data_IF_662553067753
#
_entry.id   IF_662553067753
#
_cell.length_a   1.000
_cell.length_b   1.000
_cell.length_c   1.000
_cell.angle_alpha   90.00
_cell.angle_beta   90.00
_cell.angle_gamma   90.00
#
_symmetry.space_group_name_H-M   'P 1'
#
loop_
_entity.id
_entity.type
_entity.pdbx_description
1 polymer ?
#
# COMPACT_ATOMS: atom_id res chain seq x y z
N UNK A 1 4.12 8.07 -13.44
CA UNK A 1 3.39 6.86 -13.14
C UNK A 1 2.19 7.82 -14.40
N UNK A 2 1.97 7.16 -15.67
CA UNK A 2 0.97 8.17 -16.51
C UNK A 2 -0.23 6.73 -15.96
N UNK A 3 0.18 5.53 -16.09
CA UNK A 3 -0.74 4.88 -15.94
C UNK A 3 -2.26 4.63 -15.13
N UNK A 4 -2.26 4.97 -13.81
CA UNK A 4 -3.25 5.33 -13.16
C UNK A 4 -3.98 6.22 -13.15
N UNK A 5 -3.46 7.44 -14.18
CA UNK A 5 -4.12 9.04 -14.17
C UNK A 5 -5.00 9.12 -14.90
N UNK A 6 -4.77 8.61 -16.48
CA UNK A 6 -5.63 7.87 -17.39
C UNK A 6 -6.99 8.27 -17.46
N UNK A 7 -7.38 7.16 -16.35
CA UNK A 7 -8.67 7.60 -15.95
C UNK A 7 -9.40 9.43 -15.77
N UNK A 8 -9.98 9.79 -16.91
CA UNK A 8 -10.53 11.59 -16.43
C UNK A 8 -11.87 11.51 -15.87
N UNK A 9 -12.43 10.90 -15.49
CA UNK A 9 -13.58 11.08 -14.86
C UNK A 9 -13.41 9.52 -14.13
N UNK A 10 -12.81 9.59 -12.42
CA UNK A 10 -13.16 8.63 -11.83
C UNK A 10 -14.23 9.25 -10.82
N UNK A 11 -14.59 7.95 -10.05
CA UNK A 11 -15.94 8.30 -9.48
C UNK A 11 -15.14 8.53 -7.91
N UNK A 12 -13.68 8.15 -7.61
CA UNK A 12 -13.31 8.69 -6.17
C UNK A 12 -11.86 8.40 -6.77
N UNK A 13 -10.71 9.15 -6.07
CA UNK A 13 -9.38 8.75 -5.80
C UNK A 13 -8.96 8.67 -4.87
N UNK A 14 -7.60 7.99 -4.84
CA UNK A 14 -7.01 8.04 -3.19
C UNK A 14 -5.67 7.88 -3.72
N UNK A 15 -4.86 8.23 -2.27
CA UNK A 15 -3.22 8.38 -2.56
C UNK A 15 -2.66 7.56 -1.33
N UNK A 16 -2.07 6.66 -1.67
CA UNK A 16 -1.38 5.65 -0.35
C UNK A 16 -0.24 6.61 0.31
N UNK A 17 0.62 6.14 0.86
CA UNK A 17 1.33 6.51 2.28
C UNK A 17 2.61 6.97 1.11
N UNK A 18 3.24 8.33 1.01
CA UNK A 18 4.21 8.84 0.59
C UNK A 18 5.32 8.25 0.63
N UNK A 19 6.46 8.19 -0.29
CA UNK A 19 7.60 7.82 0.53
C UNK A 19 8.46 8.89 -0.90
N UNK A 20 10.27 8.95 -0.55
CA UNK A 20 10.57 9.42 -1.20
C UNK A 20 10.95 8.22 -2.27
N UNK A 21 10.88 8.37 -3.49
CA UNK A 21 11.05 7.03 -4.63
C UNK A 21 11.12 7.99 -5.53
N UNK A 22 11.22 7.26 -7.00
CA UNK A 22 11.55 8.12 -8.77
C UNK A 22 11.98 9.72 -8.20
N UNK A 23 12.60 9.65 -7.17
CA UNK A 23 13.50 11.07 -7.44
C UNK A 23 14.03 12.21 -8.42
N UNK A 24 14.09 11.84 -9.28
CA UNK A 24 14.77 11.81 -10.83
C UNK A 24 13.44 12.77 -11.30
N UNK A 25 12.26 12.29 -11.06
CA UNK A 25 10.92 12.18 -11.77
C UNK A 25 10.11 13.17 -11.56
N UNK A 26 10.05 12.57 -9.56
CA UNK A 26 8.98 13.47 -8.49
C UNK A 26 9.15 14.10 -7.81
N UNK A 27 10.36 14.44 -7.82
CA UNK A 27 11.10 15.57 -6.68
C UNK A 27 11.71 15.06 -5.75
N UNK A 28 12.51 15.92 -4.86
CA UNK A 28 13.92 15.64 -3.85
C UNK A 28 13.28 15.47 -2.67
N UNK A 29 11.81 16.23 -2.60
CA UNK A 29 11.55 16.80 -1.25
C UNK A 29 9.84 15.96 -1.39
N UNK A 30 9.40 15.19 0.27
CA UNK A 30 7.77 15.03 0.25
C UNK A 30 6.99 15.77 -0.44
N UNK A 31 7.12 16.99 -0.06
CA UNK A 31 6.14 17.62 -0.73
C UNK A 31 6.05 17.85 -2.22
N UNK A 32 7.04 17.71 -2.95
CA UNK A 32 7.26 17.64 -4.52
C UNK A 32 6.28 16.22 -4.55
N UNK A 33 7.25 15.56 -4.53
CA UNK A 33 6.17 13.75 -4.15
C UNK A 33 4.77 14.39 -4.45
N UNK A 34 4.23 14.90 -3.01
CA UNK A 34 3.22 14.83 -2.79
C UNK A 34 2.16 15.44 -3.94
N UNK A 35 2.88 16.80 -4.62
CA UNK A 35 2.50 17.57 -5.44
C UNK A 35 2.36 16.63 -6.86
N UNK A 36 2.98 15.95 -7.31
CA UNK A 36 2.91 15.12 -8.23
C UNK A 36 2.13 13.96 -8.31
N UNK A 37 1.73 13.04 -7.02
CA UNK A 37 1.04 12.11 -6.34
C UNK A 37 -0.78 12.84 -6.80
N UNK A 38 -1.11 13.94 -6.29
CA UNK A 38 -2.10 15.03 -5.90
C UNK A 38 -2.48 14.92 -7.62
N UNK A 39 -1.99 15.31 -8.45
CA UNK A 39 -2.23 14.95 -9.51
C UNK A 39 -3.60 14.54 -10.57
N UNK A 40 -3.70 13.44 -9.77
CA UNK A 40 -4.59 12.49 -9.58
C UNK A 40 -6.06 12.58 -9.26
N UNK A 41 -6.30 14.01 -8.26
CA UNK A 41 -7.31 14.16 -8.11
C UNK A 41 -8.17 15.32 -8.95
N UNK A 42 -9.46 15.47 -9.54
CA UNK A 42 -10.02 15.59 -10.32
C UNK A 42 -11.01 16.38 -9.78
N UNK A 43 -11.75 17.64 -10.45
CA UNK A 43 -12.78 18.96 -9.97
C UNK A 43 -14.11 18.14 -10.05
N UNK A 44 -14.78 17.93 -9.16
CA UNK A 44 -16.23 17.05 -8.41
C UNK A 44 -15.77 16.33 -8.15
N UNK A 45 -14.76 15.70 -7.79
CA UNK A 45 -14.54 14.03 -7.23
C UNK A 45 -13.96 14.20 -6.04
N UNK A 46 -14.74 13.12 -5.25
CA UNK A 46 -13.97 13.07 -3.74
C UNK A 46 -12.40 12.36 -4.14
N UNK A 47 -11.31 12.93 -3.48
CA UNK A 47 -10.07 12.96 -2.90
C UNK A 47 -9.63 12.43 -1.24
N UNK A 48 -9.26 11.01 -1.56
CA UNK A 48 -9.31 10.29 -0.22
C UNK A 48 -7.17 10.35 -0.12
N UNK A 49 -6.85 10.99 1.08
CA UNK A 49 -5.73 10.18 1.78
C UNK A 49 -5.53 9.10 2.87
N UNK A 50 -4.44 8.31 2.92
CA UNK A 50 -3.99 7.96 4.12
C UNK A 50 -3.59 9.12 5.22
N UNK A 51 -2.98 8.93 6.20
CA UNK A 51 -2.48 9.97 7.21
C UNK A 51 -1.43 9.63 6.56
N UNK A 52 -0.71 11.16 6.52
CA UNK A 52 1.05 11.41 5.76
C UNK A 52 1.55 12.15 6.51
N UNK A 53 2.69 12.72 6.88
CA UNK A 53 3.47 13.64 7.52
C UNK A 53 3.12 14.94 6.96
N UNK A 54 3.27 15.81 8.13
CA UNK A 54 2.22 17.18 8.08
C UNK A 54 2.08 17.71 6.67
N UNK A 55 3.50 18.30 6.53
CA UNK A 55 4.09 18.62 5.24
C UNK A 55 3.42 18.39 3.86
N UNK A 56 3.68 16.86 3.80
CA UNK A 56 3.14 16.16 2.75
C UNK A 56 1.31 16.48 2.38
N UNK A 57 0.85 16.44 3.31
CA UNK A 57 -0.62 16.47 3.76
C UNK A 57 -1.00 17.34 3.49
N UNK A 58 -0.94 18.43 3.64
CA UNK A 58 -0.98 20.09 3.86
C UNK A 58 -0.93 19.99 2.25
N UNK A 59 -0.19 20.33 1.67
CA UNK A 59 0.27 19.79 -0.13
C UNK A 59 -0.91 18.94 -0.78
N UNK A 60 -0.97 18.27 -0.35
CA UNK A 60 -2.45 17.20 -0.75
C UNK A 60 -3.95 18.04 -0.62
N UNK A 61 -4.13 18.30 0.37
CA UNK A 61 -5.19 19.70 0.86
C UNK A 61 -4.79 20.50 -0.04
N UNK A 62 -4.35 21.03 -0.33
CA UNK A 62 -3.84 22.56 -0.82
C UNK A 62 -4.07 22.04 -2.35
N UNK A 63 -3.52 21.05 -3.05
CA UNK A 63 -4.16 20.66 -4.43
C UNK A 63 -5.50 20.05 -4.50
N UNK A 64 -6.56 19.35 -3.47
CA UNK A 64 -7.46 19.28 -3.66
C UNK A 64 -8.41 20.14 -4.01
N UNK A 65 -8.14 21.17 -2.74
CA UNK A 65 -8.60 22.55 -3.13
C UNK A 65 -8.65 23.34 -4.32
N UNK A 66 -7.88 23.26 -4.65
CA UNK A 66 -7.02 24.02 -5.99
C UNK A 66 -8.16 23.81 -7.22
N UNK A 67 -8.05 21.87 -7.48
CA UNK A 67 -8.91 21.70 -8.62
C UNK A 67 -9.71 21.57 -8.42
N UNK A 68 -10.61 21.97 -7.11
CA UNK A 68 -11.91 21.94 -6.64
C UNK A 68 -12.53 20.43 -7.11
N UNK A 69 -11.82 19.35 -6.17
CA UNK A 69 -11.90 17.76 -5.53
C UNK A 69 -13.45 18.30 -4.70
N UNK A 70 -14.94 17.48 -4.66
CA UNK A 70 -15.79 17.73 -4.17
C UNK A 70 -15.67 17.52 -2.80
N UNK A 71 -14.88 17.01 -2.39
CA UNK A 71 -14.07 16.85 -0.94
C UNK A 71 -12.42 15.89 -1.12
N UNK A 72 -12.26 16.84 0.61
CA UNK A 72 -10.59 15.77 0.61
C UNK A 72 -10.48 15.38 2.06
N UNK A 73 -10.82 14.22 2.20
CA UNK A 73 -10.69 12.87 3.24
C UNK A 73 -9.12 12.22 3.77
N UNK A 74 -9.26 12.50 5.01
CA UNK A 74 -7.64 11.72 5.37
C UNK A 74 -8.32 10.48 5.79
N UNK A 75 -8.10 9.28 5.89
CA UNK A 75 -8.68 7.86 6.28
C UNK A 75 -7.51 7.38 7.03
N UNK A 76 -7.96 7.38 8.39
CA UNK A 76 -7.09 7.13 9.55
C UNK A 76 -7.22 5.62 9.42
N UNK A 77 -5.98 4.66 10.16
CA UNK A 77 -6.28 2.67 9.90
C UNK A 77 -7.58 2.52 10.49
N UNK A 78 -8.27 1.85 10.13
CA UNK A 78 -9.78 1.30 10.67
C UNK A 78 -9.18 -0.20 11.86
N UNK A 79 -9.32 0.60 13.02
CA UNK A 79 -9.27 -0.70 14.07
C UNK A 79 -9.44 -2.07 14.26
N UNK A 80 -10.62 -2.00 13.50
CA UNK A 80 -11.13 -3.48 13.24
C UNK A 80 -10.39 -4.31 12.28
N UNK A 81 -9.53 -4.02 11.34
CA UNK A 81 -8.63 -4.66 10.77
C UNK A 81 -8.01 -4.52 11.13
N UNK A 82 -6.80 -4.48 12.38
CA UNK A 82 -6.20 -5.00 13.16
C UNK A 82 -6.33 -6.66 13.72
N UNK A 83 -7.45 -6.67 13.72
CA UNK A 83 -7.90 -8.42 14.13
C UNK A 83 -8.19 -9.06 12.88
N UNK A 84 -7.63 -8.35 11.70
CA UNK A 84 -7.92 -9.65 10.23
C UNK A 84 -6.56 -9.78 9.42
N UNK A 85 -5.99 -10.94 9.86
CA UNK A 85 -5.01 -11.55 9.05
C UNK A 85 -5.02 -11.05 7.50
N UNK A 86 -4.52 -9.79 6.97
CA UNK A 86 -4.32 -9.79 5.34
C UNK A 86 -3.88 -10.44 5.00
N UNK A 87 -3.93 -10.45 3.57
CA UNK A 87 -3.34 -11.47 2.57
C UNK A 87 -1.88 -11.10 2.06
N UNK A 88 -2.09 -9.80 2.04
CA UNK A 88 -0.62 -9.20 1.86
C UNK A 88 0.37 -9.14 3.23
N UNK A 89 0.88 -9.16 3.54
CA UNK A 89 1.56 -9.06 5.04
C UNK A 89 2.06 -7.73 5.00
N UNK A 90 2.32 -7.37 6.34
CA UNK A 90 3.48 -6.07 6.23
C UNK A 90 1.90 -4.82 6.81
N UNK A 91 2.65 -3.78 8.07
CA UNK A 91 1.59 -3.05 8.99
C UNK A 91 1.24 -2.16 7.87
N UNK A 92 1.86 -1.63 7.13
CA UNK A 92 1.68 -0.47 6.56
C UNK A 92 -0.25 -0.95 5.00
N UNK A 93 0.16 -2.33 5.42
CA UNK A 93 -0.98 -2.67 4.41
C UNK A 93 -2.29 -2.72 5.16
N UNK A 94 -2.69 -2.28 6.16
CA UNK A 94 -3.64 -2.17 7.42
C UNK A 94 -4.11 -0.62 6.66
N UNK A 95 -3.02 0.18 6.81
CA UNK A 95 -3.17 1.34 5.87
C UNK A 95 -4.12 1.74 4.47
N UNK A 96 -3.09 0.63 3.88
CA UNK A 96 -3.97 0.61 2.65
C UNK A 96 -5.19 -0.36 2.54
N UNK A 97 -5.63 -1.26 2.94
CA UNK A 97 -6.61 -1.78 3.40
C UNK A 97 -7.80 -0.92 4.13
N UNK A 98 -7.73 -0.17 4.77
CA UNK A 98 -8.31 1.20 5.35
C UNK A 98 -8.37 1.95 4.07
N UNK A 99 -7.68 2.29 3.32
CA UNK A 99 -8.33 3.78 1.99
C UNK A 99 -8.92 2.56 1.09
N UNK A 100 -8.54 1.05 1.09
CA UNK A 100 -9.53 0.70 -0.47
C UNK A 100 -10.81 0.55 0.38
N UNK A 101 -11.16 0.41 1.72
CA UNK A 101 -12.23 0.02 1.76
C UNK A 101 -12.99 1.58 1.55
N UNK A 102 -12.50 2.23 2.35
CA UNK A 102 -12.99 3.89 2.22
C UNK A 102 -13.18 4.58 0.26
N UNK A 103 -12.73 4.09 -0.42
CA UNK A 103 -13.07 4.16 -1.63
C UNK A 103 -13.61 3.08 -2.39
N UNK A 104 -13.82 1.92 -2.04
CA UNK A 104 -15.35 0.89 -2.47
C UNK A 104 -16.45 1.84 -1.62
N UNK A 105 -16.54 2.05 -0.09
CA UNK A 105 -17.98 2.63 0.01
C UNK A 105 -18.15 3.81 -0.59
N UNK A 106 -17.37 5.05 -1.13
CA UNK A 106 -17.42 5.84 -1.68
C UNK A 106 -18.06 5.87 -2.98
N UNK A 107 -17.25 4.28 -3.48
CA UNK A 107 -17.95 4.37 -5.09
C UNK A 107 -19.25 3.48 -4.96
N UNK A 108 -19.41 2.65 -4.21
CA UNK A 108 -20.75 2.17 -4.17
C UNK A 108 -21.44 2.96 -3.41
N UNK A 109 -21.85 4.27 -2.90
CA UNK A 109 -22.46 5.10 -2.45
C UNK A 109 -23.13 6.31 -3.83
N UNK A 110 -21.91 5.69 -4.87
CA UNK A 110 -22.17 6.93 -5.95
C UNK A 110 -22.96 6.23 -6.52
N UNK A 111 -24.04 7.37 -7.62
CA UNK A 111 -24.87 6.96 -8.79
C UNK A 111 -24.02 5.63 -9.57
N UNK A 112 -23.10 5.88 -10.07
CA UNK A 112 -22.01 5.37 -10.91
C UNK A 112 -22.55 3.70 -9.92
N UNK A 113 -22.20 3.61 -8.70
CA UNK A 113 -21.66 2.60 -7.95
C UNK A 113 -23.49 1.58 -7.69
N UNK A 114 -24.40 2.48 -7.46
CA UNK A 114 -25.60 2.11 -7.49
C UNK A 114 -26.22 1.79 -8.38
N UNK A 115 -26.25 2.04 -9.88
CA UNK A 115 -26.26 1.72 -11.02
C UNK A 115 -25.65 0.37 -11.00
N UNK A 116 -24.60 0.10 -11.62
CA UNK A 116 -23.30 -0.65 -11.42
C UNK A 116 -23.83 -2.18 -10.73
N UNK A 117 -24.18 -2.11 -9.39
CA UNK A 117 -23.73 -3.05 -7.89
C UNK A 117 -24.98 -2.47 -7.12
N UNK A 118 -26.07 -2.84 -7.67
CA UNK A 118 -27.50 -2.68 -7.27
C UNK A 118 -27.64 -3.88 -5.57
N UNK A 119 -27.66 -3.00 -4.19
CA UNK A 119 -27.68 -3.62 -3.18
C UNK A 119 -25.85 -3.64 -3.13
N UNK A 120 -25.33 -3.75 -3.47
CA UNK A 120 -23.94 -3.11 -2.80
C UNK A 120 -23.90 -2.97 -1.34
N UNK A 121 -24.31 -1.65 -1.90
CA UNK A 121 -23.87 -0.50 -0.08
C UNK A 121 -24.96 -0.83 0.95
N UNK A 122 -25.54 -1.65 0.76
CA UNK A 122 -26.56 -3.04 1.73
C UNK A 122 -25.64 -4.08 2.37
N UNK A 123 -25.10 -4.74 1.08
CA UNK A 123 -24.14 -6.24 1.67
C UNK A 123 -22.74 -5.78 1.86
N UNK A 124 -22.03 -4.85 1.84
CA UNK A 124 -21.08 -4.15 2.27
C UNK A 124 -21.08 -3.81 3.82
N UNK A 125 -22.41 -3.10 3.99
CA UNK A 125 -22.59 -2.67 5.40
C UNK A 125 -22.14 -0.86 5.63
N UNK A 126 -21.74 -0.39 4.09
CA UNK A 126 -21.83 0.71 4.16
C UNK A 126 -21.73 1.99 5.14
N UNK A 127 -22.92 1.58 5.99
CA UNK A 127 -23.41 2.52 6.94
C UNK A 127 -22.51 2.49 7.88
N UNK A 128 -22.23 1.88 8.49
CA UNK A 128 -20.91 1.44 9.93
C UNK A 128 -19.49 1.76 9.65
N UNK A 129 -18.94 1.33 10.84
CA UNK A 129 -17.94 1.63 11.03
C UNK A 129 -17.37 0.57 10.87
N UNK A 130 -17.67 -0.68 11.39
CA UNK A 130 -17.43 -1.84 11.09
C UNK A 130 -16.41 -2.20 9.64
N UNK A 131 -16.26 -3.36 9.88
CA UNK A 131 -15.07 -4.01 8.72
C UNK A 131 -16.42 -4.94 7.99
N UNK A 132 -16.89 -4.94 6.83
CA UNK A 132 -17.91 -6.09 6.77
C UNK A 132 -17.55 -7.27 6.45
N UNK A 133 -18.22 -8.36 6.68
CA UNK A 133 -17.27 -9.66 6.29
C UNK A 133 -17.03 -10.56 5.14
N UNK A 134 -17.66 -9.93 4.11
CA UNK A 134 -17.15 -10.02 2.57
C UNK A 134 -15.70 -8.80 2.32
N UNK A 135 -15.56 -7.89 3.01
CA UNK A 135 -14.65 -6.89 3.31
C UNK A 135 -13.35 -7.82 3.96
N UNK A 136 -14.33 -8.54 4.73
CA UNK A 136 -12.29 -9.12 5.34
C UNK A 136 -11.97 -10.33 5.32
N UNK A 137 -13.17 -11.52 3.96
CA UNK A 137 -12.91 -12.36 3.47
C UNK A 137 -11.87 -11.81 2.19
N UNK A 138 -12.35 -10.66 1.39
CA UNK A 138 -11.68 -10.51 0.53
C UNK A 138 -10.13 -9.90 1.00
N UNK A 139 -10.29 -9.04 1.74
CA UNK A 139 -8.90 -8.68 2.60
C UNK A 139 -7.98 -10.15 2.63
N UNK A 140 -8.30 -10.73 3.65
CA UNK A 140 -7.96 -11.66 3.95
C UNK A 140 -6.72 -12.62 2.78
N UNK A 141 -7.38 -13.13 1.65
CA UNK A 141 -7.39 -14.07 0.28
C UNK A 141 -6.67 -13.01 -0.76
N UNK A 142 -6.93 -11.40 -0.38
CA UNK A 142 -5.93 -10.45 -1.34
C UNK A 142 -4.59 -11.20 -1.52
N UNK A 143 -4.23 -11.38 -2.63
CA UNK A 143 -2.64 -11.90 -2.94
C UNK A 143 -2.06 -10.96 -4.30
N UNK A 144 -0.88 -10.73 -4.17
CA UNK A 144 -0.41 -9.93 -5.07
C UNK A 144 1.15 -10.40 -5.58
N UNK A 145 1.37 -11.26 -6.88
CA UNK A 145 2.44 -11.31 -7.29
C UNK A 145 4.07 -10.47 -6.64
N UNK A 146 5.14 -11.13 -6.00
CA UNK A 146 6.22 -10.65 -5.92
C UNK A 146 5.85 -9.16 -4.54
N UNK A 147 4.58 -9.30 -3.57
CA UNK A 147 4.51 -8.75 -2.20
C UNK A 147 4.49 -9.90 -1.49
N UNK A 148 5.31 -9.49 -0.58
CA UNK A 148 5.79 -10.56 0.16
C UNK A 148 5.53 -12.35 -0.04
N UNK A 149 5.77 -12.52 -0.86
CA UNK A 149 4.51 -13.68 -1.47
C UNK A 149 6.34 -15.35 -1.09
N UNK A 150 4.79 -15.76 -0.90
CA UNK A 150 5.80 -17.51 -0.39
C UNK A 150 5.39 -18.45 -1.57
N UNK A 151 6.61 -18.92 -2.12
CA UNK A 151 6.79 -19.63 -3.05
C UNK A 151 6.86 -20.93 -2.55
N UNK A 152 6.20 -22.05 -1.66
CA UNK A 152 6.54 -23.42 -1.37
C UNK A 152 7.65 -24.55 -2.16
N UNK A 153 8.30 -24.82 -1.54
CA UNK A 153 9.37 -26.05 -2.85
C UNK A 153 8.87 -27.13 -2.82
N UNK A 154 8.95 -27.41 -4.18
CA UNK A 154 8.42 -28.17 -5.24
C UNK A 154 9.24 -29.58 -5.30
N UNK A 155 8.75 -30.15 -5.96
CA UNK A 155 9.78 -31.64 -5.75
C UNK A 155 10.84 -31.58 -6.65
N UNK A 156 10.64 -30.77 -7.77
CA UNK A 156 12.18 -30.34 -8.45
C UNK A 156 13.06 -29.08 -7.74
N UNK A 157 12.35 -28.51 -7.03
CA UNK A 157 13.55 -27.41 -5.82
C UNK A 157 12.89 -27.54 -4.52
N UNK A 158 13.84 -28.33 -4.02
CA UNK A 158 14.11 -28.75 -2.53
C UNK A 158 14.26 -26.52 -1.61
N UNK A 159 13.81 -26.06 -2.44
CA UNK A 159 13.87 -24.55 -2.00
C UNK A 159 12.26 -23.84 -1.58
N UNK A 160 12.24 -23.06 -0.51
CA UNK A 160 11.37 -22.34 -0.81
C UNK A 160 11.80 -21.01 -0.65
N UNK A 161 10.78 -20.23 -2.00
CA UNK A 161 11.02 -18.86 -2.44
C UNK A 161 10.51 -17.91 -1.61
N UNK A 162 10.65 -16.42 -0.97
CA UNK A 162 10.40 -15.42 -0.41
C UNK A 162 10.59 -14.48 -1.41
N UNK A 163 9.63 -13.87 -2.26
CA UNK A 163 9.83 -12.64 -2.97
C UNK A 163 9.03 -11.54 -2.87
N UNK A 164 9.37 -10.56 -3.02
CA UNK A 164 9.15 -9.06 -2.66
C UNK A 164 10.21 -8.06 -3.63
N UNK A 165 9.25 -6.95 -3.92
CA UNK A 165 9.78 -6.17 -4.46
C UNK A 165 9.98 -4.79 -4.03
N UNK A 166 10.46 -4.80 -2.70
CA UNK A 166 11.08 -3.95 -1.88
C UNK A 166 11.96 -2.93 -2.51
N UNK A 167 11.53 -2.51 -2.65
CA UNK A 167 13.07 -0.99 -3.38
C UNK A 167 13.38 0.43 -3.01
N UNK A 168 12.89 0.54 -2.03
CA UNK A 168 13.14 1.77 -1.13
C UNK A 168 13.82 1.17 0.21
N UNK A 169 14.57 2.23 1.31
CA UNK A 169 14.75 2.00 2.74
C UNK A 169 13.94 1.59 3.45
N UNK A 170 12.33 2.02 3.36
CA UNK A 170 11.62 1.75 3.92
C UNK A 170 10.88 0.32 3.47
N UNK A 171 10.69 0.18 2.34
CA UNK A 171 9.90 -1.21 1.90
C UNK A 171 11.20 -2.59 1.95
N UNK A 172 12.27 -2.14 1.80
CA UNK A 172 13.51 -2.77 2.49
C UNK A 172 13.17 -3.48 3.99
N UNK A 173 12.86 -2.54 4.78
CA UNK A 173 12.92 -2.58 6.20
C UNK A 173 11.65 -3.84 6.46
N UNK A 174 10.89 -3.65 5.70
CA UNK A 174 9.57 -4.38 6.34
C UNK A 174 9.36 -5.09 5.19
N UNK A 175 10.29 -5.84 4.48
CA UNK A 175 10.27 -6.80 3.91
C UNK A 175 11.13 -7.72 4.34
N UNK A 176 12.31 -6.97 5.06
CA UNK A 176 13.26 -8.03 6.34
C UNK A 176 12.42 -8.67 7.43
N UNK A 177 11.64 -7.38 7.85
CA UNK A 177 10.56 -7.95 9.01
C UNK A 177 9.85 -9.01 8.49
N UNK A 178 9.21 -9.10 7.72
CA UNK A 178 8.54 -9.94 7.01
C UNK A 178 9.04 -11.30 7.09
N UNK A 179 9.96 -11.34 6.51
CA UNK A 179 10.62 -12.19 6.34
C UNK A 179 11.26 -13.14 7.70
N UNK A 180 11.83 -12.76 8.44
CA UNK A 180 12.38 -13.12 9.66
C UNK A 180 11.01 -13.56 10.30
N UNK A 181 9.85 -12.97 10.72
CA UNK A 181 8.45 -13.54 10.93
C UNK A 181 8.51 -14.79 9.89
N UNK A 182 8.22 -14.80 8.81
CA UNK A 182 7.78 -15.93 7.93
C UNK A 182 8.79 -17.27 8.47
N UNK A 183 10.17 -17.12 8.39
CA UNK A 183 11.33 -17.81 8.83
C UNK A 183 11.91 -18.16 10.46
N UNK A 184 11.25 -17.96 11.16
CA UNK A 184 11.39 -17.70 12.72
C UNK A 184 11.32 -19.31 13.13
N UNK A 185 10.45 -19.94 12.78
CA UNK A 185 10.79 -21.34 13.38
C UNK A 185 11.32 -22.46 11.63
N UNK A 186 11.79 -21.96 10.75
CA UNK A 186 12.69 -22.69 10.03
C UNK A 186 14.40 -22.30 10.32
N UNK A 187 14.62 -23.15 10.10
CA UNK A 187 16.42 -23.51 10.75
C UNK A 187 17.48 -23.49 9.51
N UNK A 188 16.88 -23.96 8.55
CA UNK A 188 17.50 -24.41 7.02
C UNK A 188 18.09 -22.88 6.41
N UNK A 189 19.45 -23.00 6.44
CA UNK A 189 19.80 -21.89 5.39
C UNK A 189 19.52 -21.05 4.51
N UNK A 190 19.92 -19.30 4.63
CA UNK A 190 18.89 -18.58 4.19
C UNK A 190 19.90 -17.72 3.13
N UNK A 191 19.33 -17.72 1.80
CA UNK A 191 20.09 -17.54 1.00
C UNK A 191 19.25 -16.31 0.32
N UNK A 192 19.95 -14.88 0.32
CA UNK A 192 19.70 -13.95 -0.33
C UNK A 192 20.26 -13.34 -1.67
N UNK A 193 18.78 -13.04 -2.65
CA UNK A 193 19.40 -13.09 -3.93
C UNK A 193 18.77 -11.50 -3.44
N UNK A 194 19.63 -10.32 -3.86
CA UNK A 194 19.59 -8.81 -4.20
C UNK A 194 19.74 -8.47 -5.35
N UNK A 195 19.06 -7.38 -5.96
CA UNK A 195 19.06 -7.17 -7.37
C UNK A 195 18.23 -5.58 -6.85
N UNK A 196 18.89 -4.71 -7.57
CA UNK A 196 18.77 -3.11 -7.85
C UNK A 196 18.98 -2.69 -8.72
N UNK A 197 17.81 -1.69 -9.41
CA UNK A 197 17.95 -1.12 -10.90
C UNK A 197 18.20 0.11 -11.06
N UNK A 198 17.55 1.01 -11.80
CA UNK A 198 17.12 2.51 -12.16
C UNK A 198 17.87 3.44 -11.12
N UNK A 199 19.38 3.68 -11.10
CA UNK A 199 20.21 4.82 -10.16
C UNK A 199 20.13 4.41 -8.87
N UNK A 200 19.38 3.61 -8.34
CA UNK A 200 19.52 3.49 -7.19
C UNK A 200 20.57 2.80 -6.51
N UNK A 201 21.21 3.27 -5.19
CA UNK A 201 22.40 2.96 -4.42
C UNK A 201 22.18 1.27 -3.90
N UNK A 202 22.76 0.59 -4.43
CA UNK A 202 22.46 -0.91 -3.74
C UNK A 202 22.84 -0.69 -2.64
N UNK A 203 23.86 0.03 -2.25
CA UNK A 203 24.50 -0.02 -1.18
C UNK A 203 23.71 0.11 0.06
N UNK A 204 23.10 1.43 0.20
CA UNK A 204 22.35 1.84 1.14
C UNK A 204 21.43 0.94 0.92
N UNK A 205 20.25 0.47 0.07
CA UNK A 205 19.42 -0.43 0.78
C UNK A 205 20.04 -2.13 0.95
N UNK A 206 21.01 -2.55 0.99
CA UNK A 206 21.90 -3.75 1.29
C UNK A 206 22.31 -3.21 3.00
N UNK A 207 22.59 -2.06 3.21
CA UNK A 207 23.26 -1.17 4.66
C UNK A 207 22.05 -1.41 5.14
N UNK A 208 20.88 -0.85 4.73
CA UNK A 208 19.62 -0.76 5.35
C UNK A 208 19.31 -2.32 5.94
N UNK A 209 18.81 -3.42 4.72
CA UNK A 209 19.06 -4.89 5.09
C UNK A 209 19.55 -4.93 6.08
N UNK A 210 21.24 -5.16 6.25
CA UNK A 210 21.46 -5.50 7.63
C UNK A 210 21.45 -5.03 8.67
N UNK A 211 21.20 -3.81 8.69
CA UNK A 211 20.63 -2.92 9.94
C UNK A 211 19.62 -3.77 10.44
N UNK A 212 18.41 -3.90 9.37
CA UNK A 212 16.91 -4.32 9.95
C UNK A 212 17.01 -5.67 11.06
N UNK A 213 18.37 -7.15 9.63
CA UNK A 213 18.24 -7.98 10.22
C UNK A 213 19.09 -8.20 11.81
N UNK A 214 20.07 -7.12 11.89
CA UNK A 214 20.45 -7.34 13.44
C UNK A 214 19.46 -6.84 14.04
N UNK A 215 18.51 -5.94 14.31
CA UNK A 215 17.46 -5.53 15.15
C UNK A 215 16.85 -6.46 15.08
N UNK A 216 16.45 -7.66 14.69
CA UNK A 216 15.68 -8.79 14.53
C UNK A 216 16.38 -9.82 15.28
N UNK A 217 17.91 -9.80 15.56
CA UNK A 217 18.69 -10.43 16.27
C UNK A 217 18.76 -11.99 15.46
N UNK A 218 18.81 -11.82 14.03
CA UNK A 218 19.38 -12.61 12.79
C UNK A 218 20.46 -12.38 12.88
N UNK A 219 21.12 -13.73 12.92
CA UNK A 219 22.90 -13.55 12.84
C UNK A 219 22.83 -13.92 11.41
N UNK A 220 23.64 -13.05 10.53
CA UNK A 220 24.22 -12.68 8.79
C UNK A 220 25.18 -13.76 8.57
#
# INVERSE_FOLDING_TARGET
PISTNIVQRPVVTGVTALGLDHTAILGHTLEEVAWQKAGIFKPGVPALSVEQPENAQAVLQKYAKQVQASSFQVVPVNRDLLHVNLGLPGDHQYSNASLALELIRTFVLSDTGKQRFPGASEKLGCTGASVPDLARVALSSAFWPGRCQVVPAKEAFHATYYLDGAHTVESVRVCVQWFVRETAQNKQPKVLVFNCTNGRSAYFLLDSMLEELKKCKVDA
#
